data_IF_563037087273
#
_entry.id   IF_563037087273
#
_cell.length_a   1.000
_cell.length_b   1.000
_cell.length_c   1.000
_cell.angle_alpha   90.00
_cell.angle_beta   90.00
_cell.angle_gamma   90.00
#
_symmetry.space_group_name_H-M   'P 1'
#
loop_
_entity.id
_entity.type
_entity.pdbx_description
1 polymer ?
#
# COMPACT_ATOMS: atom_id res chain seq x y z
N UNK A 1 66.44 -49.18 20.25
CA UNK A 1 64.33 -49.45 20.27
C UNK A 1 63.87 -48.34 20.88
N UNK A 2 64.42 -47.16 21.15
CA UNK A 2 63.92 -46.05 21.55
C UNK A 2 63.19 -45.00 20.00
N UNK A 3 63.36 -45.14 18.88
CA UNK A 3 63.35 -44.48 18.22
C UNK A 3 61.73 -44.30 17.42
N UNK A 4 60.54 -45.49 17.88
CA UNK A 4 59.80 -45.71 17.37
C UNK A 4 58.44 -44.78 18.60
N UNK A 5 58.78 -44.93 19.27
CA UNK A 5 57.87 -43.71 20.52
C UNK A 5 57.40 -42.82 20.47
N UNK A 6 58.46 -42.30 20.05
CA UNK A 6 57.98 -41.01 19.56
C UNK A 6 57.28 -40.65 18.29
N UNK A 7 57.15 -41.42 17.35
CA UNK A 7 56.63 -41.29 16.21
C UNK A 7 54.77 -41.75 16.39
N UNK A 8 54.73 -42.27 17.70
CA UNK A 8 53.43 -43.32 17.94
C UNK A 8 52.90 -41.98 18.68
N UNK A 9 53.16 -41.72 19.87
CA UNK A 9 52.60 -39.79 20.34
C UNK A 9 52.51 -38.73 19.53
N UNK A 10 53.20 -38.41 18.38
CA UNK A 10 52.89 -37.52 17.53
C UNK A 10 51.80 -38.01 16.30
N UNK A 11 51.63 -39.04 15.64
CA UNK A 11 50.39 -39.35 15.10
C UNK A 11 48.81 -39.24 15.78
N UNK A 12 49.53 -39.64 17.52
CA UNK A 12 48.46 -39.66 18.36
C UNK A 12 47.99 -38.10 18.70
N UNK A 13 48.87 -37.17 18.58
CA UNK A 13 48.09 -35.96 18.87
C UNK A 13 47.87 -35.04 18.03
N UNK A 14 48.27 -35.60 16.57
CA UNK A 14 47.67 -35.18 15.51
C UNK A 14 46.03 -35.38 15.27
N UNK A 15 45.97 -36.39 15.28
CA UNK A 15 44.63 -37.31 15.45
C UNK A 15 43.52 -36.89 16.41
N UNK A 16 44.43 -36.45 17.74
CA UNK A 16 43.07 -35.24 18.43
C UNK A 16 42.84 -34.36 18.11
N UNK A 17 44.15 -33.56 17.54
CA UNK A 17 43.96 -32.03 17.47
C UNK A 17 42.89 -32.16 16.25
N UNK A 18 43.43 -32.86 14.60
CA UNK A 18 42.09 -33.38 14.05
C UNK A 18 40.38 -33.51 14.07
N UNK A 19 40.19 -34.52 15.61
CA UNK A 19 39.15 -34.53 16.18
C UNK A 19 38.05 -33.16 16.61
N UNK A 20 39.21 -32.32 17.52
CA UNK A 20 39.00 -31.52 17.78
C UNK A 20 38.60 -30.32 17.02
N UNK A 21 39.39 -30.32 16.00
CA UNK A 21 38.96 -29.02 14.76
C UNK A 21 37.50 -29.82 14.40
N UNK A 22 37.25 -31.45 14.22
CA UNK A 22 35.82 -31.26 13.45
C UNK A 22 34.81 -31.42 14.17
N UNK A 23 35.05 -31.65 15.41
CA UNK A 23 34.41 -30.97 16.46
C UNK A 23 33.49 -30.04 17.39
N UNK A 24 34.33 -29.16 16.89
CA UNK A 24 34.43 -27.15 17.04
C UNK A 24 33.70 -27.23 15.47
N UNK A 25 34.07 -27.63 13.87
CA UNK A 25 33.42 -27.30 12.87
C UNK A 25 31.88 -27.88 13.07
N UNK A 26 31.46 -28.42 13.47
CA UNK A 26 30.34 -29.18 13.59
C UNK A 26 29.49 -28.37 14.22
N UNK A 27 30.21 -27.82 15.57
CA UNK A 27 29.27 -27.03 16.48
C UNK A 27 28.88 -25.65 16.02
N UNK A 28 29.87 -24.88 15.16
CA UNK A 28 29.66 -24.00 14.61
C UNK A 28 29.24 -23.89 13.55
N UNK A 29 28.93 -25.04 12.44
CA UNK A 29 27.85 -24.70 11.64
C UNK A 29 26.32 -24.78 12.24
N UNK A 30 26.14 -25.82 13.01
CA UNK A 30 24.82 -26.22 13.68
C UNK A 30 24.66 -24.45 14.90
N UNK A 31 25.84 -23.94 15.31
CA UNK A 31 25.12 -22.51 15.14
C UNK A 31 24.54 -22.01 14.27
N UNK A 32 25.62 -21.72 13.51
CA UNK A 32 25.45 -20.95 11.90
C UNK A 32 23.54 -21.20 11.62
N UNK A 33 23.31 -22.62 11.51
CA UNK A 33 22.18 -22.63 11.18
C UNK A 33 20.91 -22.42 12.19
N UNK A 34 21.40 -22.77 13.51
CA UNK A 34 20.41 -22.20 14.21
C UNK A 34 20.05 -20.37 14.62
N UNK A 35 21.50 -20.06 14.61
CA UNK A 35 21.20 -18.25 14.50
C UNK A 35 20.58 -17.77 13.22
N UNK A 36 20.91 -18.50 11.61
CA UNK A 36 20.18 -17.91 10.40
C UNK A 36 18.65 -18.60 10.82
N UNK A 37 18.22 -19.41 11.06
CA UNK A 37 16.94 -19.64 11.76
C UNK A 37 15.76 -19.09 12.44
N UNK A 38 16.63 -18.89 13.59
CA UNK A 38 15.80 -17.89 14.26
C UNK A 38 16.22 -16.14 13.66
N UNK A 39 16.90 -15.78 13.36
CA UNK A 39 16.65 -14.73 12.54
C UNK A 39 15.44 -14.23 11.33
N UNK A 40 15.29 -15.42 11.17
CA UNK A 40 14.88 -15.37 9.75
C UNK A 40 12.89 -15.13 10.33
N UNK A 41 12.60 -16.66 11.46
CA UNK A 41 11.90 -16.48 12.47
C UNK A 41 11.28 -14.78 13.04
N UNK A 42 12.44 -14.54 14.00
CA UNK A 42 12.24 -13.37 14.51
C UNK A 42 11.82 -11.98 13.18
N UNK A 43 12.70 -11.93 11.63
CA UNK A 43 12.44 -10.68 11.09
C UNK A 43 10.74 -11.48 10.52
N UNK A 44 10.14 -13.03 10.32
CA UNK A 44 9.40 -13.20 9.61
C UNK A 44 8.09 -12.41 10.60
N UNK A 45 8.20 -12.51 12.12
CA UNK A 45 7.37 -11.94 13.09
C UNK A 45 7.16 -10.87 13.16
N UNK A 46 8.40 -10.01 12.87
CA UNK A 46 8.50 -8.84 12.88
C UNK A 46 7.41 -8.18 11.60
N UNK A 47 8.35 -8.58 10.61
CA UNK A 47 7.18 -8.20 9.91
C UNK A 47 5.56 -8.74 8.88
N UNK A 48 4.88 -9.28 9.94
CA UNK A 48 3.83 -9.78 9.97
C UNK A 48 3.29 -8.97 11.11
N UNK A 49 3.45 -8.48 11.41
CA UNK A 49 3.15 -7.53 12.68
C UNK A 49 3.11 -6.00 12.48
N UNK A 50 4.25 -5.80 11.86
CA UNK A 50 4.11 -4.21 10.92
C UNK A 50 2.89 -4.30 9.69
N UNK A 51 2.93 -5.71 8.69
CA UNK A 51 1.70 -6.12 7.56
C UNK A 51 0.45 -5.62 8.73
N UNK A 52 0.45 -6.67 9.70
CA UNK A 52 -1.08 -5.85 10.39
C UNK A 52 -1.54 -5.01 10.80
N UNK A 53 -0.47 -3.68 11.54
CA UNK A 53 -0.61 -2.41 11.67
C UNK A 53 -0.70 -2.04 11.09
N UNK A 54 -0.27 -1.64 9.78
CA UNK A 54 -0.17 -1.13 8.62
C UNK A 54 -1.66 -1.37 7.84
N UNK A 55 -2.10 -2.94 7.81
CA UNK A 55 -3.18 -3.29 7.37
C UNK A 55 -4.34 -2.30 8.15
N UNK A 56 -4.59 -2.55 9.43
CA UNK A 56 -5.43 -2.43 10.16
C UNK A 56 -5.73 -0.46 10.26
N UNK A 57 -4.57 -0.02 10.66
CA UNK A 57 -4.61 1.43 10.39
C UNK A 57 -4.93 2.49 8.67
N UNK A 58 -4.94 1.27 7.81
CA UNK A 58 -5.84 1.77 6.30
C UNK A 58 -6.68 0.98 6.19
N UNK A 59 -7.10 0.76 6.52
CA UNK A 59 -8.80 0.34 6.78
C UNK A 59 -9.64 0.98 7.75
N UNK A 60 -9.24 1.34 8.77
CA UNK A 60 -9.38 3.00 9.54
C UNK A 60 -9.09 4.22 8.90
N UNK A 61 -8.26 4.72 8.44
CA UNK A 61 -8.30 5.99 7.14
C UNK A 61 -9.36 5.66 5.93
N UNK A 62 -9.73 4.26 5.78
CA UNK A 62 -10.11 4.40 4.36
C UNK A 62 -12.22 4.12 5.13
N UNK A 63 -12.35 3.59 6.10
CA UNK A 63 -13.10 4.00 6.78
C UNK A 63 -14.00 4.86 7.27
N UNK A 64 -13.05 5.67 7.54
CA UNK A 64 -13.48 7.20 8.04
C UNK A 64 -13.34 8.03 6.89
N UNK A 65 -12.42 7.77 5.42
CA UNK A 65 -12.81 8.85 4.14
C UNK A 65 -14.34 8.39 3.77
N UNK A 66 -14.81 7.01 3.82
CA UNK A 66 -15.87 6.79 3.56
C UNK A 66 -17.12 7.55 4.26
N UNK A 67 -17.11 7.60 5.62
CA UNK A 67 -17.97 8.35 6.64
C UNK A 67 -17.75 9.67 6.05
N UNK A 68 -16.78 10.28 5.74
CA UNK A 68 -16.64 11.92 5.83
C UNK A 68 -17.62 12.27 3.85
N UNK A 69 -17.28 11.26 3.19
CA UNK A 69 -17.77 11.10 1.84
C UNK A 69 -19.22 11.21 1.96
N UNK A 70 -19.86 10.29 2.49
CA UNK A 70 -21.21 10.03 3.04
C UNK A 70 -21.91 11.50 3.56
N UNK A 71 -20.92 11.90 4.83
CA UNK A 71 -21.41 13.35 5.26
C UNK A 71 -21.34 14.27 4.45
N UNK A 72 -20.33 14.69 3.43
CA UNK A 72 -20.61 15.32 2.45
C UNK A 72 -21.92 15.44 1.49
N UNK A 73 -22.15 13.89 0.94
CA UNK A 73 -23.44 13.73 0.48
C UNK A 73 -24.20 14.34 1.10
N UNK A 74 -24.88 14.26 2.63
CA UNK A 74 -25.83 14.52 2.50
C UNK A 74 -26.12 15.95 3.05
N UNK A 75 -25.09 16.85 3.06
CA UNK A 75 -24.93 18.24 3.41
C UNK A 75 -25.15 18.80 1.66
N UNK A 76 -24.57 18.13 1.12
CA UNK A 76 -25.26 18.44 -0.12
C UNK A 76 -26.59 18.62 -0.59
N UNK A 77 -27.31 17.36 -0.04
CA UNK A 77 -28.51 16.64 -0.39
C UNK A 77 -29.38 18.16 0.23
N UNK A 78 -29.06 18.55 1.38
CA UNK A 78 -29.53 19.41 2.56
C UNK A 78 -29.23 20.79 2.50
N UNK A 79 -28.40 20.96 1.59
CA UNK A 79 -27.76 22.65 1.27
C UNK A 79 -28.85 23.02 0.06
N UNK A 80 -29.82 22.45 -0.59
CA UNK A 80 -30.59 22.53 -1.58
C UNK A 80 -30.17 23.58 -2.51
N UNK A 81 -29.00 23.06 -3.39
CA UNK A 81 -28.76 24.05 -4.22
C UNK A 81 -28.16 25.09 -4.53
N UNK A 82 -27.98 25.65 -2.96
CA UNK A 82 -27.19 26.77 -1.99
C UNK A 82 -25.85 26.58 -2.58
N UNK A 83 -25.36 27.27 -3.96
CA UNK A 83 -24.03 26.97 -4.20
C UNK A 83 -22.76 27.44 -3.54
N UNK A 84 -23.32 28.52 -2.94
CA UNK A 84 -22.20 29.36 -2.05
C UNK A 84 -21.55 28.68 -0.39
N UNK A 85 -22.77 28.27 0.18
CA UNK A 85 -22.86 27.38 0.84
C UNK A 85 -22.16 25.68 0.82
N UNK A 86 -22.31 25.07 -0.62
CA UNK A 86 -21.52 23.94 -1.01
C UNK A 86 -20.32 24.23 -1.32
N UNK A 87 -19.87 25.30 -1.63
CA UNK A 87 -18.52 25.91 -1.96
C UNK A 87 -17.49 25.92 -0.71
N UNK A 88 -18.17 27.02 0.27
CA UNK A 88 -17.54 27.14 1.16
C UNK A 88 -17.10 25.95 2.06
N UNK A 89 -18.41 25.14 2.49
CA UNK A 89 -18.28 23.84 3.09
C UNK A 89 -17.47 22.90 2.30
N UNK A 90 -17.20 22.61 1.06
CA UNK A 90 -16.34 21.83 0.71
C UNK A 90 -14.67 22.64 0.48
N UNK A 91 -14.54 23.47 0.44
CA UNK A 91 -13.26 24.36 0.92
C UNK A 91 -12.50 24.16 2.15
N UNK A 92 -13.51 24.57 3.02
CA UNK A 92 -13.29 24.25 4.43
C UNK A 92 -12.82 22.50 5.05
N UNK A 93 -13.62 21.70 4.17
CA UNK A 93 -13.29 20.24 4.32
C UNK A 93 -11.83 20.00 3.45
N UNK A 94 -11.25 20.21 2.22
CA UNK A 94 -10.59 20.14 1.81
C UNK A 94 -9.53 20.53 2.54
N UNK A 95 -9.32 21.37 3.03
CA UNK A 95 -8.47 22.24 3.87
C UNK A 95 -7.92 21.18 5.42
N UNK A 96 -8.65 21.39 5.93
CA UNK A 96 -9.23 20.29 7.20
C UNK A 96 -8.76 19.16 7.44
N UNK A 97 -9.18 18.45 5.88
CA UNK A 97 -8.60 16.46 5.56
C UNK A 97 -7.43 16.51 4.65
N UNK A 98 -7.09 17.79 4.26
CA UNK A 98 -6.00 17.69 3.32
C UNK A 98 -6.15 16.80 1.91
N UNK A 99 -7.37 17.08 1.60
CA UNK A 99 -8.01 16.68 -0.10
C UNK A 99 -7.72 17.48 -1.13
N UNK A 100 -7.02 16.68 -2.58
CA UNK A 100 -6.22 17.45 -2.92
C UNK A 100 -7.57 18.33 -3.44
N UNK A 101 -8.63 17.52 -4.10
CA UNK A 101 -9.46 17.85 -4.55
C UNK A 101 -10.97 16.85 -4.78
N UNK A 102 -12.51 17.75 -4.68
CA UNK A 102 -13.66 16.65 -4.66
C UNK A 102 -13.95 16.20 -6.22
N UNK A 103 -14.42 15.44 -6.08
CA UNK A 103 -15.27 15.19 -7.89
C UNK A 103 -16.55 14.39 -8.19
N UNK A 104 -17.45 14.90 -8.16
CA UNK A 104 -18.97 14.55 -8.86
C UNK A 104 -19.07 13.95 -10.03
N UNK A 105 -19.28 12.95 -9.98
CA UNK A 105 -18.95 11.31 -10.88
C UNK A 105 -20.56 11.09 -11.12
N UNK A 106 -20.80 11.36 -12.52
CA UNK A 106 -22.21 10.58 -13.27
C UNK A 106 -21.90 9.00 -13.38
N UNK A 107 -22.95 8.70 -14.08
CA UNK A 107 -23.10 7.47 -14.25
C UNK A 107 -22.39 6.81 -15.63
N UNK A 108 -21.43 7.28 -16.58
CA UNK A 108 -20.99 7.44 -17.41
C UNK A 108 -19.48 7.54 -17.01
N UNK A 109 -19.26 7.94 -15.67
CA UNK A 109 -17.77 8.34 -15.52
C UNK A 109 -17.18 9.82 -15.52
N UNK A 110 -18.27 10.56 -16.27
CA UNK A 110 -17.71 12.11 -16.16
C UNK A 110 -17.60 12.40 -14.88
N UNK A 111 -16.95 13.76 -14.68
CA UNK A 111 -16.92 14.58 -13.33
C UNK A 111 -17.24 15.85 -13.52
N UNK A 112 -17.36 16.32 -12.57
CA UNK A 112 -17.41 17.79 -12.27
C UNK A 112 -16.91 18.21 -11.02
N UNK A 113 -15.39 18.75 -11.20
CA UNK A 113 -14.47 19.22 -9.55
C UNK A 113 -15.19 19.91 -8.77
N UNK A 114 -14.71 20.11 -7.86
CA UNK A 114 -15.04 21.11 -6.67
C UNK A 114 -14.32 22.81 -7.56
N UNK A 115 -13.45 22.14 -8.19
CA UNK A 115 -12.75 23.77 -8.81
C UNK A 115 -13.47 23.83 -10.36
N UNK A 116 -14.80 23.21 -10.53
CA UNK A 116 -15.38 23.61 -11.63
C UNK A 116 -14.87 23.34 -12.58
N UNK A 117 -13.94 22.63 -12.84
CA UNK A 117 -12.94 21.58 -13.56
C UNK A 117 -14.27 20.48 -14.27
N UNK A 118 -14.41 19.80 -15.31
CA UNK A 118 -15.04 18.65 -16.35
C UNK A 118 -14.19 18.13 -16.96
N UNK A 119 -14.47 16.82 -16.86
CA UNK A 119 -14.02 15.96 -17.21
C UNK A 119 -14.18 14.18 -17.63
N UNK A 120 -13.36 13.38 -17.78
CA UNK A 120 -13.73 12.11 -17.88
C UNK A 120 -12.83 11.34 -16.98
N UNK A 121 -13.08 10.47 -16.39
CA UNK A 121 -12.55 9.25 -15.56
C UNK A 121 -12.00 8.30 -16.08
N UNK A 122 -10.98 8.82 -16.68
CA UNK A 122 -10.37 7.11 -17.54
C UNK A 122 -9.91 5.98 -16.53
N UNK A 123 -10.18 5.77 -15.30
CA UNK A 123 -9.68 5.15 -14.22
C UNK A 123 -10.03 3.61 -14.62
N UNK A 124 -9.95 2.72 -14.84
CA UNK A 124 -9.68 0.85 -15.58
C UNK A 124 -11.67 0.29 -14.66
N UNK A 125 -11.20 -0.50 -14.64
CA UNK A 125 -12.47 -1.57 -14.07
C UNK A 125 -13.25 -1.18 -12.79
N UNK A 126 -11.90 -0.39 -11.99
CA UNK A 126 -12.65 -0.20 -10.20
C UNK A 126 -13.60 0.90 -10.65
N UNK A 127 -13.33 2.14 -11.56
CA UNK A 127 -14.58 3.21 -11.35
C UNK A 127 -15.97 2.50 -12.06
N UNK A 128 -15.83 1.28 -13.14
CA UNK A 128 -17.06 0.24 -12.84
C UNK A 128 -17.77 0.08 -12.26
N UNK A 129 -16.86 -0.43 -11.22
CA UNK A 129 -17.22 -0.87 -10.07
C UNK A 129 -18.14 0.02 -9.59
N UNK A 130 -17.58 1.40 -8.94
CA UNK A 130 -18.38 1.66 -8.68
C UNK A 130 -19.66 2.30 -8.57
N UNK A 131 -19.75 3.12 -10.32
CA UNK A 131 -21.07 3.14 -10.67
C UNK A 131 -22.11 2.27 -11.14
N UNK A 132 -21.65 0.64 -11.71
CA UNK A 132 -22.26 -0.71 -11.93
C UNK A 132 -22.75 -1.24 -10.54
N UNK A 133 -22.13 -1.40 -10.28
CA UNK A 133 -22.24 -2.52 -8.36
C UNK A 133 -22.53 -1.54 -7.09
N UNK A 134 -22.47 -0.37 -7.55
CA UNK A 134 -22.40 0.14 -6.38
C UNK A 134 -21.75 0.45 -5.00
N UNK A 135 -20.47 -0.01 -5.36
CA UNK A 135 -19.60 -0.06 -4.26
C UNK A 135 -18.64 1.26 -4.03
N UNK A 136 -18.38 1.27 -2.60
CA UNK A 136 -17.00 1.92 -3.01
C UNK A 136 -15.88 1.68 -2.61
N UNK A 137 -14.90 2.48 -3.67
CA UNK A 137 -13.79 1.97 -4.24
C UNK A 137 -12.49 2.80 -3.99
N UNK A 138 -11.66 2.04 -3.61
CA UNK A 138 -10.17 3.15 -3.39
C UNK A 138 -9.38 2.90 -5.11
N UNK A 139 -8.75 4.27 -5.37
CA UNK A 139 -8.19 3.89 -7.25
C UNK A 139 -6.94 4.21 -7.10
N UNK A 140 -5.85 3.96 -7.29
CA UNK A 140 -4.30 4.90 -7.68
C UNK A 140 -4.59 5.28 -9.25
N UNK A 141 -4.40 7.06 -8.63
CA UNK A 141 -4.56 7.72 -9.67
C UNK A 141 -3.46 8.76 -10.15
N UNK A 142 -2.76 8.57 -11.58
CA UNK A 142 -1.97 9.43 -11.20
C UNK A 142 -2.95 10.50 -12.67
N UNK A 143 -2.84 11.77 -12.02
CA UNK A 143 -3.45 12.92 -12.61
C UNK A 143 -2.12 13.32 -14.12
N UNK A 144 -2.44 13.57 -15.37
CA UNK A 144 -1.13 13.50 -16.34
C UNK A 144 -0.67 14.80 -15.87
N UNK A 145 0.69 14.78 -15.34
CA UNK A 145 1.75 16.13 -15.04
C UNK A 145 1.35 16.97 -13.73
N UNK A 146 1.15 15.73 -12.77
CA UNK A 146 0.70 15.97 -11.43
C UNK A 146 1.10 15.30 -10.42
N UNK A 147 1.27 15.33 -8.94
CA UNK A 147 1.53 14.34 -8.37
C UNK A 147 0.57 12.86 -8.18
N UNK A 148 1.63 11.99 -7.65
CA UNK A 148 0.80 10.68 -7.97
C UNK A 148 -0.27 11.19 -6.51
N UNK A 149 -1.92 10.40 -6.80
CA UNK A 149 -2.81 10.66 -6.56
C UNK A 149 -3.95 9.73 -5.85
N UNK A 150 -4.56 8.95 -4.65
CA UNK A 150 -5.11 8.12 -4.20
C UNK A 150 -6.71 8.54 -4.54
N UNK A 151 -7.41 7.73 -5.08
CA UNK A 151 -9.23 8.49 -4.49
C UNK A 151 -9.92 7.78 -3.97
N UNK A 152 -10.55 8.28 -3.10
CA UNK A 152 -11.66 7.17 -2.67
C UNK A 152 -13.08 7.68 -2.72
N UNK A 153 -13.69 6.94 -3.45
CA UNK A 153 -14.79 7.01 -3.74
C UNK A 153 -16.01 5.90 -3.17
N UNK A 154 -17.15 6.84 -3.23
CA UNK A 154 -18.36 6.39 -2.63
C UNK A 154 -19.64 6.29 -3.88
N UNK A 155 -20.35 5.72 -4.02
CA UNK A 155 -21.83 5.82 -4.39
C UNK A 155 -22.53 6.71 -3.29
N UNK A 156 -23.59 7.38 -4.22
CA UNK A 156 -24.30 8.09 -3.25
C UNK A 156 -25.91 8.40 -4.59
N UNK A 157 -27.16 8.67 -3.38
CA UNK A 157 -28.09 8.79 -4.35
C UNK A 157 -28.11 9.90 -5.30
N UNK A 158 -28.60 9.73 -6.66
CA UNK A 158 -28.43 10.66 -8.02
C UNK A 158 -28.91 12.10 -7.36
N UNK A 159 -28.08 13.30 -7.12
CA UNK A 159 -27.48 14.57 -7.06
C UNK A 159 -27.74 15.31 -8.35
N UNK A 160 -27.70 16.65 -7.95
CA UNK A 160 -27.71 17.67 -8.50
C UNK A 160 -26.64 18.84 -8.18
N UNK A 161 -25.28 19.19 -8.35
CA UNK A 161 -24.59 20.26 -8.55
C UNK A 161 -24.03 20.96 -9.23
N UNK A 162 -24.79 22.09 -9.08
CA UNK A 162 -24.24 23.40 -10.20
C UNK A 162 -24.78 22.79 -11.71
N UNK A 163 -26.14 22.24 -12.04
CA UNK A 163 -26.61 21.49 -13.39
C UNK A 163 -25.88 20.06 -13.54
N UNK A 164 -25.02 19.96 -13.01
CA UNK A 164 -23.91 18.56 -13.18
C UNK A 164 -25.08 17.00 -12.52
N UNK A 165 -25.52 16.30 -13.09
CA UNK A 165 -25.98 15.13 -12.65
C UNK A 165 -25.33 14.07 -11.69
N UNK A 166 -25.00 13.92 -10.83
CA UNK A 166 -23.89 12.63 -9.98
C UNK A 166 -24.73 11.69 -9.50
N UNK A 167 -24.08 10.43 -9.24
CA UNK A 167 -24.08 9.53 -8.45
C UNK A 167 -23.32 8.72 -7.89
N UNK A 168 -22.07 9.42 -7.62
CA UNK A 168 -20.72 9.32 -6.76
C UNK A 168 -20.29 10.48 -6.53
N UNK A 169 -19.45 10.32 -5.22
CA UNK A 169 -18.81 11.21 -4.88
C UNK A 169 -17.06 10.57 -4.81
N UNK A 170 -16.13 11.53 -5.04
CA UNK A 170 -14.96 11.11 -5.12
C UNK A 170 -13.96 12.26 -4.27
N UNK A 171 -13.05 11.78 -3.57
CA UNK A 171 -12.07 12.99 -3.06
C UNK A 171 -10.70 12.05 -3.91
N UNK A 172 -9.59 13.36 -4.23
CA UNK A 172 -8.31 12.97 -4.34
C UNK A 172 -7.56 13.13 -2.92
N UNK A 173 -6.40 12.46 -2.78
CA UNK A 173 -5.35 12.61 -1.72
C UNK A 173 -3.96 12.22 -1.94
N UNK A 174 -3.16 13.19 -1.63
CA UNK A 174 -1.86 12.93 -2.36
C UNK A 174 -1.12 11.64 -1.35
N UNK A 175 -0.76 10.81 -2.63
CA UNK A 175 -0.05 9.23 -1.98
C UNK A 175 1.03 9.40 -1.14
N UNK A 176 1.75 10.81 -1.03
CA UNK A 176 2.96 10.47 -0.22
C UNK A 176 2.32 11.31 0.97
N UNK A 177 1.34 11.83 1.66
CA UNK A 177 0.48 12.34 2.39
C UNK A 177 0.02 10.90 3.27
N UNK A 178 -0.84 9.92 2.42
CA UNK A 178 -1.34 8.97 3.19
C UNK A 178 0.19 7.80 3.07
N UNK A 179 0.92 7.88 2.47
CA UNK A 179 2.09 7.13 3.17
C UNK A 179 2.80 7.16 4.14
N UNK A 180 3.04 8.49 4.38
CA UNK A 180 3.48 9.07 5.65
C UNK A 180 2.65 8.80 6.59
N UNK A 181 1.24 9.08 6.62
CA UNK A 181 0.36 8.57 7.84
C UNK A 181 0.84 7.43 8.10
N UNK A 182 0.64 6.39 6.96
CA UNK A 182 0.67 4.99 7.88
C UNK A 182 1.94 4.43 7.75
N UNK A 183 3.42 5.37 7.73
CA UNK A 183 4.36 5.30 7.90
C UNK A 183 4.82 3.83 7.09
N UNK A 184 4.52 3.95 6.04
CA UNK A 184 5.21 2.67 4.82
C UNK A 184 6.46 3.31 4.72
N UNK A 185 7.58 2.41 5.50
CA UNK A 185 8.94 2.58 4.84
C UNK A 185 9.31 1.23 4.03
N UNK A 186 10.60 1.76 3.52
CA UNK A 186 11.16 0.09 2.72
C UNK A 186 11.77 -0.06 3.63
N UNK A 187 11.73 -1.38 3.94
CA UNK A 187 12.61 -1.91 5.45
C UNK A 187 13.71 -1.98 5.01
N UNK A 188 14.75 -1.97 3.42
CA UNK A 188 16.09 -1.46 3.27
C UNK A 188 15.83 -1.07 2.12
N UNK A 189 16.78 -0.61 1.66
CA UNK A 189 17.06 0.71 0.30
C UNK A 189 16.89 -0.22 -1.35
N UNK A 190 16.50 -1.29 -1.07
CA UNK A 190 16.13 -2.14 -2.37
C UNK A 190 15.21 -2.93 -2.13
N UNK A 191 13.93 -2.77 -1.27
CA UNK A 191 12.57 -3.21 -0.92
C UNK A 191 11.56 -2.32 -1.01
N UNK A 192 10.48 -2.94 -2.12
CA UNK A 192 9.00 -2.26 -2.31
C UNK A 192 8.43 -2.58 -1.19
N UNK A 193 7.29 -1.89 -1.02
CA UNK A 193 5.87 -2.37 -0.29
C UNK A 193 4.67 -1.68 -0.91
N UNK A 194 3.98 -2.80 -0.74
CA UNK A 194 2.76 -2.33 -1.67
C UNK A 194 1.41 -2.47 -0.85
N UNK A 195 0.42 -1.70 -0.77
CA UNK A 195 -0.77 -2.20 -0.76
C UNK A 195 -1.43 -2.87 -1.78
N UNK A 196 -2.59 -3.98 -1.65
CA UNK A 196 -2.89 -4.12 -3.19
C UNK A 196 -4.45 -4.91 -2.79
N UNK A 197 -5.42 -4.82 -3.67
CA UNK A 197 -6.60 -5.48 -3.73
C UNK A 197 -6.31 -7.23 -3.52
N UNK A 198 -6.94 -8.01 -3.57
CA UNK A 198 -6.89 -9.73 -4.18
C UNK A 198 -6.91 -9.87 -5.23
N UNK A 199 -6.94 -9.02 -6.69
CA UNK A 199 -7.08 -9.05 -7.42
C UNK A 199 -5.68 -8.74 -8.07
N UNK A 200 -4.56 -8.38 -7.14
CA UNK A 200 -3.03 -7.57 -7.41
C UNK A 200 -3.08 -6.16 -7.82
N UNK A 201 -4.14 -5.65 -8.09
CA UNK A 201 -3.99 -4.38 -8.39
C UNK A 201 -3.41 -3.28 -7.32
N UNK A 202 -2.50 -2.48 -7.41
CA UNK A 202 -2.19 -1.65 -6.46
C UNK A 202 -2.57 -0.62 -6.13
N UNK A 203 -2.73 -0.67 -4.84
CA UNK A 203 -3.53 0.58 -4.63
C UNK A 203 -2.65 1.78 -3.78
N UNK A 204 -1.52 1.07 -3.07
CA UNK A 204 -0.22 1.80 -2.24
C UNK A 204 0.55 1.71 -3.09
N UNK A 205 2.34 2.32 -2.90
CA UNK A 205 3.35 1.62 -3.15
C UNK A 205 4.02 2.73 -2.18
N UNK A 206 5.19 2.20 -1.35
CA UNK A 206 6.08 2.94 -0.88
C UNK A 206 7.22 3.58 -1.96
N UNK A 207 7.59 4.97 -1.37
CA UNK A 207 8.75 5.78 -2.05
C UNK A 207 9.80 4.72 -2.84
N UNK A 208 10.00 5.27 -4.23
CA UNK A 208 11.47 4.17 -4.52
C UNK A 208 10.69 2.75 -4.99
N UNK A 209 9.59 2.34 -5.08
CA UNK A 209 9.22 0.97 -5.58
C UNK A 209 9.36 0.72 -7.01
N UNK A 210 9.52 -0.31 -7.15
CA UNK A 210 9.73 -0.78 -8.93
C UNK A 210 8.23 -0.03 -9.33
N UNK A 211 8.60 -0.07 -10.45
CA UNK A 211 6.70 0.23 -11.42
C UNK A 211 6.67 -0.97 -11.77
N UNK A 212 5.36 -1.32 -11.82
CA UNK A 212 4.55 -2.82 -11.70
C UNK A 212 3.73 -2.80 -12.79
N UNK A 213 3.57 -2.00 -13.44
CA UNK A 213 2.16 -1.60 -14.39
C UNK A 213 1.27 -1.40 -13.55
N UNK A 214 1.29 -1.38 -12.24
CA UNK A 214 -0.31 -1.59 -11.35
C UNK A 214 -0.63 -2.56 -11.21
N UNK A 215 0.03 -4.26 -11.24
CA UNK A 215 -0.35 -4.81 -10.67
C UNK A 215 0.54 -5.49 -10.43
N UNK A 216 0.91 -6.13 -9.42
CA UNK A 216 1.69 -7.00 -8.24
C UNK A 216 1.75 -8.11 -9.51
N UNK A 217 0.88 -9.10 -9.43
CA UNK A 217 0.71 -10.13 -9.97
C UNK A 217 1.80 -10.41 -11.76
N UNK A 218 1.81 -9.20 -12.24
CA UNK A 218 2.57 -8.92 -13.54
C UNK A 218 3.94 -9.35 -13.28
N UNK A 219 4.08 -8.64 -11.74
CA UNK A 219 5.94 -8.34 -11.48
C UNK A 219 6.72 -9.71 -10.95
N UNK A 220 5.59 -10.56 -10.75
CA UNK A 220 6.31 -12.25 -10.32
C UNK A 220 6.24 -13.11 -11.95
N UNK A 221 5.61 -12.52 -12.75
CA UNK A 221 5.82 -13.57 -14.00
C UNK A 221 7.20 -12.81 -15.03
N UNK A 222 7.08 -11.42 -15.03
CA UNK A 222 8.78 -11.17 -15.38
C UNK A 222 9.58 -11.59 -14.63
N UNK A 223 9.55 -11.82 -12.89
CA UNK A 223 10.61 -12.72 -12.40
C UNK A 223 11.27 -14.11 -12.75
N UNK A 224 10.14 -14.39 -13.17
CA UNK A 224 10.27 -16.11 -13.70
C UNK A 224 11.04 -16.00 -14.95
N UNK A 225 11.23 -15.16 -15.59
CA UNK A 225 11.66 -15.71 -17.05
C UNK A 225 13.25 -15.24 -16.91
N UNK A 226 13.82 -14.64 -15.74
CA UNK A 226 15.17 -14.98 -15.57
C UNK A 226 15.35 -16.11 -14.95
#
# INVERSE_FOLDING_TARGET
MKKNENGIYFFAAVGVAIAVFMCVGIILINYSVNVKKELYEISSRNLNEVYKQVSEKFLQITGQQWKLLRMTGDFINEADGNEEDIRSFLNEWKNEWHYTEFYFVDDDCNYLSSAGRRGYLELGNTWKSLVINRESVIVDGSNPGSDEVMFFAIPVDPAYINGFSYSSIAVSYNTDSINRELGIKAFAKDTSSYIVYANGDIVLKSEGSMDTGGNIFYLHKNLLNF
#
